data_IF_629739566254
#
_entry.id   IF_629739566254
#
_cell.length_a   1.000
_cell.length_b   1.000
_cell.length_c   1.000
_cell.angle_alpha   90.00
_cell.angle_beta   90.00
_cell.angle_gamma   90.00
#
_symmetry.space_group_name_H-M   'P 1'
#
loop_
_entity.id
_entity.type
_entity.pdbx_description
1 polymer ?
#
# COMPACT_ATOMS: atom_id res chain seq x y z
N UNK A 1 -3.42 -7.94 23.24
CA UNK A 1 -2.86 -8.85 21.78
C UNK A 1 -3.24 -7.80 20.61
N UNK A 2 -2.12 -8.17 20.02
CA UNK A 2 -1.91 -7.48 18.89
C UNK A 2 -3.42 -7.88 18.05
N UNK A 3 -3.89 -6.11 17.08
CA UNK A 3 -5.06 -7.07 16.47
C UNK A 3 -4.87 -7.57 14.99
N UNK A 4 -5.79 -8.37 14.69
CA UNK A 4 -5.08 -8.74 13.21
C UNK A 4 -5.22 -8.04 12.20
N UNK A 5 -6.47 -6.50 12.37
CA UNK A 5 -5.68 -5.17 11.79
C UNK A 5 -4.75 -4.87 11.91
N UNK A 6 -4.22 -4.39 12.79
CA UNK A 6 -3.06 -4.38 13.36
C UNK A 6 -1.44 -4.87 12.25
N UNK A 7 -1.90 -6.41 12.43
CA UNK A 7 -1.04 -7.09 11.55
C UNK A 7 -0.97 -6.91 10.12
N UNK A 8 -2.55 -7.19 10.11
CA UNK A 8 -2.51 -6.68 8.21
C UNK A 8 -1.79 -5.15 8.10
N UNK A 9 -2.13 -4.62 8.85
CA UNK A 9 -2.05 -2.89 8.78
C UNK A 9 0.12 -3.14 8.39
N UNK A 10 0.45 -3.91 8.98
CA UNK A 10 1.95 -4.07 9.33
C UNK A 10 2.57 -4.85 7.63
N UNK A 11 1.58 -5.62 7.32
CA UNK A 11 2.33 -6.76 6.14
C UNK A 11 1.82 -5.52 4.83
N UNK A 12 0.73 -4.41 4.83
CA UNK A 12 0.87 -3.95 3.97
C UNK A 12 1.12 -2.65 3.92
N UNK A 13 1.94 -2.09 4.96
CA UNK A 13 3.65 -1.20 5.09
C UNK A 13 4.49 -1.82 4.11
N UNK A 14 4.85 -3.20 4.78
CA UNK A 14 5.58 -3.91 4.20
C UNK A 14 5.84 -3.73 2.50
N UNK A 15 4.17 -4.23 1.73
CA UNK A 15 3.97 -3.82 0.86
C UNK A 15 4.59 -3.05 -0.29
N UNK A 16 3.22 -1.28 0.47
CA UNK A 16 3.66 0.01 0.15
C UNK A 16 5.13 -0.14 -0.03
N UNK A 17 6.14 -0.53 0.87
CA UNK A 17 7.60 0.19 0.64
C UNK A 17 8.38 -0.90 -0.37
N UNK A 18 7.55 -2.14 -0.59
CA UNK A 18 8.56 -2.82 -1.74
C UNK A 18 8.18 -2.21 -2.78
N UNK A 19 6.67 -1.97 -3.22
CA UNK A 19 6.36 -1.09 -4.14
C UNK A 19 6.94 -0.03 -4.52
N UNK A 20 7.23 0.92 -3.53
CA UNK A 20 8.34 1.79 -3.46
C UNK A 20 9.86 1.46 -4.03
N UNK A 21 10.40 0.43 -4.06
CA UNK A 21 11.42 -0.04 -3.94
C UNK A 21 11.43 -0.62 -5.85
N UNK A 22 10.54 -0.94 -6.42
CA UNK A 22 10.28 -2.34 -7.18
C UNK A 22 10.19 -1.32 -8.16
N UNK A 23 9.70 0.22 -7.86
CA UNK A 23 9.10 1.08 -8.76
C UNK A 23 7.86 0.59 -9.54
N UNK A 24 7.21 -0.10 -9.03
CA UNK A 24 6.07 -0.58 -9.74
C UNK A 24 5.20 -0.97 -8.62
N UNK A 25 3.84 -0.53 -8.93
CA UNK A 25 2.74 -0.87 -7.78
C UNK A 25 1.38 -1.63 -8.28
N UNK A 26 0.52 -2.85 -7.66
CA UNK A 26 -0.39 -3.60 -8.07
C UNK A 26 -1.69 -3.28 -7.23
N UNK A 27 -2.51 -3.40 -8.78
CA UNK A 27 -4.14 -3.55 -7.91
C UNK A 27 -5.06 -3.59 -8.78
N UNK A 28 -4.94 -3.82 -10.22
CA UNK A 28 -6.06 -4.59 -11.26
C UNK A 28 -4.40 -4.87 -12.24
N UNK A 29 -4.08 -4.39 -12.34
CA UNK A 29 -2.93 -4.08 -13.79
C UNK A 29 -1.36 -4.18 -12.78
N UNK A 30 -0.18 -4.05 -13.29
CA UNK A 30 1.10 -3.43 -12.55
C UNK A 30 1.03 -1.85 -13.65
N UNK A 31 1.29 -1.37 -12.09
CA UNK A 31 1.48 0.25 -12.93
C UNK A 31 3.42 0.61 -12.62
N UNK A 32 3.82 1.00 -13.30
CA UNK A 32 4.94 1.38 -13.15
C UNK A 32 5.24 2.88 -13.51
N UNK A 33 5.90 3.47 -12.55
CA UNK A 33 6.60 4.46 -12.31
C UNK A 33 6.95 5.12 -13.57
N UNK A 34 7.42 4.62 -14.48
CA UNK A 34 7.97 4.69 -15.80
C UNK A 34 7.42 5.18 -16.99
N UNK A 35 6.08 4.53 -17.03
CA UNK A 35 5.23 4.41 -17.85
C UNK A 35 3.83 5.43 -17.59
N UNK A 36 3.20 5.34 -16.37
CA UNK A 36 2.06 5.88 -16.29
C UNK A 36 1.97 6.37 -14.31
N UNK A 37 3.05 7.41 -14.36
CA UNK A 37 3.60 7.65 -13.22
C UNK A 37 2.52 8.53 -12.35
N UNK A 38 1.58 9.05 -12.85
CA UNK A 38 0.50 9.31 -11.96
C UNK A 38 -0.53 8.30 -11.48
N UNK A 39 -0.75 7.33 -12.07
CA UNK A 39 -1.22 6.47 -11.62
C UNK A 39 -1.02 5.24 -11.02
N UNK A 40 0.27 5.29 -11.21
CA UNK A 40 1.51 4.55 -9.76
C UNK A 40 0.95 5.40 -8.60
N UNK A 41 1.43 6.58 -8.60
CA UNK A 41 1.31 7.39 -7.36
C UNK A 41 0.06 7.18 -7.01
N UNK A 42 -0.91 7.51 -7.57
CA UNK A 42 -2.60 7.14 -6.76
C UNK A 42 -2.43 6.05 -6.21
N UNK A 43 -2.17 4.68 -6.81
CA UNK A 43 -2.43 3.48 -6.25
C UNK A 43 -1.82 3.20 -5.36
N UNK A 44 0.38 4.09 -4.79
CA UNK A 44 0.41 3.57 -3.92
C UNK A 44 0.45 4.22 -2.87
N UNK A 45 -0.69 6.05 -3.15
CA UNK A 45 -1.17 6.86 -1.90
C UNK A 45 -2.04 5.95 -1.43
N UNK A 46 -2.94 5.31 -2.26
CA UNK A 46 -4.71 3.96 -2.42
C UNK A 46 -4.28 3.27 -1.07
N UNK A 47 -2.98 2.32 -1.21
CA UNK A 47 -2.38 1.40 -0.75
C UNK A 47 -2.03 1.91 0.98
N UNK A 48 -1.22 3.32 0.98
CA UNK A 48 -1.12 3.23 2.05
C UNK A 48 -1.90 3.72 2.90
N UNK A 49 -2.96 4.77 2.40
CA UNK A 49 -3.92 5.05 3.14
C UNK A 49 -4.96 3.72 4.02
N UNK A 50 -5.27 2.67 2.76
CA UNK A 50 -5.52 1.14 3.65
C UNK A 50 -4.79 0.41 4.47
N UNK A 51 -3.31 0.91 4.39
CA UNK A 51 -2.63 0.10 5.14
C UNK A 51 -2.55 0.90 6.22
N UNK A 52 -3.11 2.43 6.72
CA UNK A 52 -3.28 3.53 7.81
C UNK A 52 -4.20 3.19 8.50
N UNK A 53 -5.07 2.64 7.70
CA UNK A 53 -6.39 3.06 8.06
C UNK A 53 -6.72 1.41 9.27
N UNK A 54 -6.22 0.36 8.64
CA UNK A 54 -5.91 -1.13 9.31
C UNK A 54 -5.50 -1.16 11.25
N UNK A 55 -4.71 0.41 11.09
CA UNK A 55 -4.99 0.79 12.88
C UNK A 55 -5.69 1.91 13.35
N UNK A 56 -6.43 1.86 12.58
CA UNK A 56 -7.23 2.97 13.28
C UNK A 56 -8.82 2.52 13.19
N UNK A 57 -8.92 1.35 12.85
CA UNK A 57 -9.98 0.61 12.82
C UNK A 57 -10.61 0.28 14.51
N UNK A 58 -9.96 -0.01 14.94
CA UNK A 58 -9.86 -0.06 16.54
C UNK A 58 -10.29 1.03 17.16
N UNK A 59 -10.10 2.18 17.14
CA UNK A 59 -10.49 3.24 17.63
C UNK A 59 -12.16 3.72 17.66
#
# INVERSE_FOLDING_TARGET
>A
MMSWTAILGIVLLLWVTYDLFSGKSWLHREFHRSEEPVAYWITLLLWLVVALSCFYWEI
#
